data_IF_741972170816
#
_entry.id   IF_741972170816
#
_cell.length_a   1.000
_cell.length_b   1.000
_cell.length_c   1.000
_cell.angle_alpha   90.00
_cell.angle_beta   90.00
_cell.angle_gamma   90.00
#
_symmetry.space_group_name_H-M   'P 1'
#
loop_
_entity.id
_entity.type
_entity.pdbx_description
1 polymer ?
#
# COMPACT_ATOMS: atom_id res chain seq x y z
N UNK A 1 -3.97 -21.06 14.21
CA UNK A 1 -2.50 -21.34 14.04
C UNK A 1 -1.69 -19.98 12.86
N UNK A 2 -0.72 -19.54 13.71
CA UNK A 2 -0.07 -18.08 13.55
C UNK A 2 0.56 -18.39 11.38
N UNK A 3 1.15 -19.71 11.71
CA UNK A 3 1.88 -20.14 10.27
C UNK A 3 0.85 -20.41 9.20
N UNK A 4 -0.50 -21.23 9.52
CA UNK A 4 -1.20 -21.38 8.89
C UNK A 4 -2.28 -20.14 8.10
N UNK A 5 -2.29 -18.99 9.27
CA UNK A 5 -3.04 -17.83 8.92
C UNK A 5 -1.80 -17.26 7.76
N UNK A 6 -0.92 -17.12 8.36
CA UNK A 6 0.09 -16.38 7.48
C UNK A 6 0.35 -16.98 6.05
N UNK A 7 0.29 -18.24 5.53
CA UNK A 7 0.23 -18.86 4.39
C UNK A 7 -0.80 -18.40 3.71
N UNK A 8 -1.89 -18.95 4.21
CA UNK A 8 -3.22 -18.20 3.90
C UNK A 8 -3.25 -16.83 2.91
N UNK A 9 -3.41 -15.68 4.29
CA UNK A 9 -2.61 -14.97 3.41
C UNK A 9 -1.74 -14.06 2.85
N UNK A 10 -1.04 -14.74 2.38
CA UNK A 10 0.18 -14.68 1.31
C UNK A 10 -0.47 -15.51 -0.27
N UNK A 11 -1.37 -16.36 -0.34
CA UNK A 11 -1.81 -17.14 -1.21
C UNK A 11 -2.92 -15.99 -1.26
N UNK A 12 -3.99 -15.67 -0.45
CA UNK A 12 -4.84 -14.54 -1.29
C UNK A 12 -4.01 -13.34 -1.75
N UNK A 13 -2.79 -12.83 -1.63
CA UNK A 13 -2.04 -12.07 -2.07
C UNK A 13 -1.72 -12.30 -3.88
N UNK A 14 -0.66 -13.71 -3.55
CA UNK A 14 -0.54 -13.92 -4.94
C UNK A 14 -1.91 -14.49 -6.05
N UNK A 15 -3.13 -14.54 -5.33
CA UNK A 15 -4.04 -15.01 -5.76
C UNK A 15 -4.77 -13.51 -6.57
N UNK A 16 -4.69 -12.54 -6.21
CA UNK A 16 -4.23 -11.17 -6.37
C UNK A 16 -3.67 -10.64 -7.36
N UNK A 17 -2.90 -11.28 -7.81
CA UNK A 17 -1.50 -11.14 -8.54
C UNK A 17 -0.39 -9.85 -8.03
N UNK A 18 -0.29 -10.54 -6.61
CA UNK A 18 0.91 -9.56 -6.14
C UNK A 18 2.02 -10.71 -6.71
N UNK A 19 3.35 -10.04 -7.11
CA UNK A 19 4.47 -10.61 -7.57
C UNK A 19 5.71 -11.64 -6.32
N UNK A 20 5.19 -10.54 -5.37
CA UNK A 20 5.84 -11.02 -4.06
C UNK A 20 5.28 -10.51 -2.92
N UNK A 21 5.38 -11.24 -1.49
CA UNK A 21 4.64 -11.40 -0.52
C UNK A 21 5.57 -11.54 0.92
N UNK A 22 5.47 -10.42 1.87
CA UNK A 22 5.71 -9.81 3.20
C UNK A 22 5.27 -10.17 4.32
N UNK A 23 5.05 -10.63 5.26
CA UNK A 23 4.90 -10.56 6.86
C UNK A 23 5.00 -10.11 7.67
N UNK A 24 5.48 -9.56 8.72
CA UNK A 24 6.24 -9.52 9.93
C UNK A 24 5.74 -8.59 11.16
N UNK A 25 6.76 -7.95 11.58
CA UNK A 25 5.87 -7.05 12.92
C UNK A 25 6.03 -5.98 12.06
N UNK A 26 5.34 -5.04 12.75
CA UNK A 26 5.36 -3.53 11.82
C UNK A 26 6.28 -2.78 12.80
N UNK A 27 7.31 -2.39 11.71
CA UNK A 27 8.51 -0.89 12.56
C UNK A 27 7.38 0.23 12.94
N UNK A 28 7.84 0.60 14.18
CA UNK A 28 7.14 1.45 15.01
C UNK A 28 7.58 2.72 14.26
N UNK A 29 8.73 2.81 13.89
CA UNK A 29 9.15 3.95 13.15
C UNK A 29 8.98 4.46 11.51
N UNK A 30 8.02 3.43 11.51
CA UNK A 30 7.72 3.31 9.95
C UNK A 30 6.23 4.10 9.84
N UNK A 31 5.50 4.81 10.88
CA UNK A 31 4.24 5.59 10.61
C UNK A 31 4.99 6.83 10.41
N UNK A 32 3.90 7.63 9.64
CA UNK A 32 3.81 8.88 9.86
C UNK A 32 3.78 9.63 11.06
N UNK A 33 4.08 11.02 11.78
CA UNK A 33 3.13 11.20 12.70
C UNK A 33 1.82 11.94 11.85
N UNK A 34 1.40 12.29 10.79
CA UNK A 34 0.79 12.82 10.57
C UNK A 34 0.21 12.47 8.97
N UNK A 35 -0.77 12.24 8.53
CA UNK A 35 -1.60 11.48 7.28
C UNK A 35 -1.69 13.03 6.49
N UNK A 36 -1.89 13.18 5.13
CA UNK A 36 -2.11 14.50 4.33
C UNK A 36 -3.65 14.60 4.71
N UNK A 37 -4.04 15.71 4.22
CA UNK A 37 -6.00 16.33 3.50
C UNK A 37 -6.38 14.64 2.97
N UNK A 38 -7.18 14.97 2.52
CA UNK A 38 -7.79 13.94 0.84
C UNK A 38 -7.22 14.71 -0.40
N UNK A 39 -7.32 14.26 -1.37
CA UNK A 39 -6.83 14.94 -2.23
C UNK A 39 -7.42 15.81 -2.79
N UNK A 40 -9.22 15.50 -2.29
CA UNK A 40 -10.32 16.16 -2.71
C UNK A 40 -9.75 17.37 -1.92
N UNK A 41 -9.62 17.46 -1.26
CA UNK A 41 -9.75 18.68 -0.03
C UNK A 41 -8.18 19.24 -0.43
N UNK A 42 -7.15 18.83 -0.46
CA UNK A 42 -6.29 19.41 -1.69
C UNK A 42 -6.38 20.41 -2.53
N UNK A 43 -7.07 19.62 -3.47
CA UNK A 43 -7.40 20.31 -4.93
C UNK A 43 -8.30 21.43 -4.40
N UNK A 44 -9.29 21.54 -3.85
CA UNK A 44 -10.07 22.73 -3.42
C UNK A 44 -9.49 24.03 -2.60
N UNK A 45 -8.31 23.27 -1.85
CA UNK A 45 -8.10 24.27 -0.82
C UNK A 45 -6.46 25.02 -1.08
N UNK A 46 -6.08 23.98 -1.90
CA UNK A 46 -4.97 24.22 -2.63
C UNK A 46 -3.46 23.25 -1.44
N UNK A 47 -2.23 23.76 -1.53
CA UNK A 47 -1.43 22.99 -0.71
C UNK A 47 -1.98 23.14 0.49
N UNK A 48 -3.16 23.32 1.55
CA UNK A 48 -3.48 23.52 3.02
C UNK A 48 -3.52 22.58 3.76
N UNK A 49 -2.15 22.14 4.32
CA UNK A 49 -1.97 20.97 5.46
C UNK A 49 -2.65 21.27 6.77
N UNK A 50 -3.10 22.48 6.78
CA UNK A 50 -3.97 22.90 8.53
C UNK A 50 -4.99 21.81 8.68
N UNK A 51 -5.40 21.01 7.74
CA UNK A 51 -6.65 19.33 7.78
C UNK A 51 -5.87 18.18 7.76
N UNK A 52 -4.21 18.62 8.37
CA UNK A 52 -3.45 16.98 8.37
C UNK A 52 -4.16 16.26 9.69
N UNK A 53 -3.83 14.97 9.55
CA UNK A 53 -4.70 14.26 10.49
C UNK A 53 -3.85 13.48 11.53
N UNK A 54 -3.67 13.37 12.54
CA UNK A 54 -2.72 12.79 12.99
C UNK A 54 -2.74 11.21 13.27
N UNK A 55 -2.00 10.91 13.24
CA UNK A 55 -1.90 9.08 12.35
C UNK A 55 -1.51 8.41 14.41
N UNK A 56 -2.17 8.05 14.55
CA UNK A 56 -2.22 7.19 15.83
C UNK A 56 -2.93 5.93 16.36
N UNK A 57 -3.31 5.57 15.34
CA UNK A 57 -3.33 4.01 15.10
C UNK A 57 -2.40 3.16 14.83
N UNK A 58 -1.78 1.73 15.63
CA UNK A 58 -1.14 1.30 16.05
C UNK A 58 -1.34 0.08 15.49
N UNK A 59 -1.00 -0.85 14.85
CA UNK A 59 -1.04 -1.84 14.08
C UNK A 59 0.45 -2.81 14.40
N UNK A 60 0.19 -4.34 14.98
CA UNK A 60 1.47 -4.89 15.48
C UNK A 60 2.32 -5.77 14.59
N UNK A 61 1.44 -6.09 13.35
CA UNK A 61 1.92 -6.91 11.83
C UNK A 61 1.37 -5.72 10.74
N UNK A 62 2.21 -5.97 10.36
CA UNK A 62 2.74 -5.65 8.48
C UNK A 62 2.29 -6.40 7.51
N UNK A 63 1.24 -6.29 6.43
CA UNK A 63 1.74 -7.32 5.13
C UNK A 63 2.01 -6.63 4.30
N UNK A 64 3.22 -6.91 3.56
CA UNK A 64 3.17 -6.12 2.45
C UNK A 64 3.64 -6.62 1.15
N UNK A 65 3.67 -6.07 0.02
CA UNK A 65 3.77 -7.32 -1.17
C UNK A 65 4.19 -5.79 -2.34
N UNK A 66 4.57 -6.67 -3.29
CA UNK A 66 4.88 -5.81 -4.61
C UNK A 66 4.16 -6.47 -6.07
N UNK A 67 4.33 -5.51 -6.73
CA UNK A 67 3.74 -5.67 -8.54
C UNK A 67 5.15 -4.91 -9.10
N UNK A 68 5.60 -5.87 -9.95
CA UNK A 68 6.52 -6.01 -11.46
C UNK A 68 5.84 -4.74 -11.83
N UNK A 69 6.46 -3.51 -12.24
CA UNK A 69 6.13 -2.41 -12.79
C UNK A 69 6.37 -2.57 -14.37
N UNK A 70 6.53 -3.87 -14.76
CA UNK A 70 6.88 -4.80 -16.39
C UNK A 70 8.25 -4.55 -17.29
N UNK A 71 9.16 -5.19 -17.04
CA UNK A 71 10.60 -5.54 -16.69
C UNK A 71 10.33 -5.34 -18.72
N UNK A 72 9.47 -5.44 -19.55
CA UNK A 72 9.79 -5.37 -20.84
C UNK A 72 9.13 -4.00 -21.65
N UNK A 73 8.19 -3.37 -21.13
CA UNK A 73 7.65 -1.87 -21.29
C UNK A 73 8.85 -1.16 -20.55
N UNK A 74 9.77 -1.57 -19.74
CA UNK A 74 11.14 -0.24 -18.63
C UNK A 74 11.98 -0.54 -19.79
N UNK A 75 12.39 -1.43 -20.41
CA UNK A 75 13.05 -1.63 -21.39
C UNK A 75 13.21 -1.13 -22.69
N UNK A 76 12.53 -0.85 -23.01
CA UNK A 76 11.58 0.43 -24.21
C UNK A 76 11.75 1.74 -23.98
N UNK A 77 11.80 1.69 -22.73
CA UNK A 77 11.80 3.44 -22.21
C UNK A 77 12.47 4.10 -21.80
N UNK A 78 13.18 5.50 -22.12
CA UNK A 78 14.01 6.14 -21.10
C UNK A 78 14.00 6.72 -19.81
N UNK A 79 12.45 5.98 -19.04
CA UNK A 79 12.60 6.33 -17.80
C UNK A 79 11.90 7.13 -17.22
N UNK A 80 11.90 8.29 -18.35
CA UNK A 80 11.11 9.53 -18.26
C UNK A 80 10.42 10.29 -19.14
N UNK A 81 10.60 9.29 -20.50
CA UNK A 81 9.27 9.68 -21.26
C UNK A 81 7.92 9.14 -21.31
N UNK A 82 6.92 9.27 -21.95
CA UNK A 82 5.82 9.23 -21.92
C UNK A 82 4.95 8.24 -21.46
N UNK A 83 5.54 6.81 -21.33
CA UNK A 83 4.85 5.83 -21.19
C UNK A 83 5.28 5.41 -18.88
N UNK A 84 6.37 6.51 -18.51
CA UNK A 84 7.50 6.19 -17.23
C UNK A 84 5.97 6.56 -16.07
N UNK A 85 5.33 7.67 -16.24
CA UNK A 85 4.04 7.72 -15.47
C UNK A 85 3.17 6.84 -15.55
N UNK A 86 2.84 6.06 -17.13
CA UNK A 86 1.69 4.98 -16.85
C UNK A 86 2.03 3.26 -16.05
N UNK A 87 3.53 3.53 -16.43
CA UNK A 87 4.00 2.39 -15.72
C UNK A 87 3.60 2.25 -13.97
N UNK A 88 4.01 3.46 -13.57
CA UNK A 88 3.70 3.69 -12.21
C UNK A 88 2.36 3.62 -11.39
N UNK A 89 1.58 4.30 -12.08
CA UNK A 89 -0.06 4.28 -12.36
C UNK A 89 -0.27 3.29 -11.97
N UNK A 90 -0.30 2.09 -12.78
CA UNK A 90 -0.63 0.76 -13.26
C UNK A 90 -0.14 -0.47 -12.22
N UNK A 91 0.87 -0.03 -11.75
CA UNK A 91 1.73 -0.36 -10.68
C UNK A 91 0.75 0.05 -9.11
N UNK A 92 0.54 0.89 -9.15
CA UNK A 92 -0.54 1.63 -8.00
C UNK A 92 -1.83 1.15 -7.89
N UNK A 93 -2.44 1.14 -9.01
CA UNK A 93 -4.01 0.71 -9.40
C UNK A 93 -3.94 -0.44 -8.77
N UNK A 94 -3.00 -1.56 -8.97
CA UNK A 94 -2.59 -3.19 -9.11
C UNK A 94 -2.40 -3.72 -7.43
N UNK A 95 -1.29 -2.25 -7.01
CA UNK A 95 -0.77 -2.63 -5.62
C UNK A 95 -2.40 -2.19 -4.60
N UNK A 96 -2.81 -1.03 -4.71
CA UNK A 96 -4.33 -0.13 -4.31
C UNK A 96 -5.26 -1.42 -4.13
N UNK A 97 -5.97 -2.08 -5.17
CA UNK A 97 -6.83 -3.11 -5.22
C UNK A 97 -6.13 -4.23 -3.92
N UNK A 98 -5.05 -4.45 -4.24
CA UNK A 98 -4.64 -6.11 -3.36
C UNK A 98 -5.10 -5.51 -2.31
N UNK A 99 -4.19 -4.08 -1.50
CA UNK A 99 -4.40 -3.57 -0.16
C UNK A 99 -5.68 -3.60 0.09
N UNK A 100 -6.61 -3.05 -0.43
CA UNK A 100 -8.07 -2.65 -0.57
C UNK A 100 -9.22 -4.10 -0.03
N UNK A 101 -8.46 -5.06 -1.12
CA UNK A 101 -9.34 -6.09 -1.00
C UNK A 101 -8.97 -7.21 0.18
N UNK A 102 -7.57 -7.46 0.33
CA UNK A 102 -6.86 -8.07 1.79
C UNK A 102 -7.17 -7.33 3.22
N UNK A 103 -7.53 -6.16 3.23
CA UNK A 103 -7.62 -5.58 4.49
C UNK A 103 -9.69 -5.81 4.38
N UNK A 104 -10.17 -5.60 3.32
CA UNK A 104 -11.51 -5.98 3.55
C UNK A 104 -11.65 -7.37 4.12
N UNK A 105 -11.02 -8.24 3.54
CA UNK A 105 -11.16 -9.63 4.05
C UNK A 105 -10.49 -10.11 4.96
N UNK A 106 -10.07 -9.51 5.72
CA UNK A 106 -9.12 -9.16 7.22
C UNK A 106 -10.02 -9.00 8.53
N UNK A 107 -11.05 -8.00 7.75
CA UNK A 107 -11.72 -7.54 8.59
C UNK A 107 -13.23 -8.37 8.67
N UNK A 108 -13.63 -8.92 7.54
CA UNK A 108 -14.90 -9.78 7.40
C UNK A 108 -14.32 -11.47 8.40
N UNK A 109 -12.51 -11.51 8.52
CA UNK A 109 -12.71 -12.69 9.12
C UNK A 109 -12.88 -12.18 10.93
N UNK A 110 -13.06 -10.62 11.33
CA UNK A 110 -13.06 -10.35 12.20
C UNK A 110 -11.89 -9.63 13.06
N UNK A 111 -10.76 -9.29 12.53
CA UNK A 111 -9.80 -8.82 12.71
C UNK A 111 -9.62 -7.19 11.90
N UNK A 112 -9.18 -6.20 12.69
CA UNK A 112 -8.73 -5.00 12.37
C UNK A 112 -7.58 -5.15 11.33
N UNK A 113 -8.04 -3.94 10.51
CA UNK A 113 -6.84 -3.79 9.33
C UNK A 113 -7.40 -2.77 8.16
N UNK A 114 -6.04 -2.23 8.06
CA UNK A 114 -5.85 -0.67 7.06
C UNK A 114 -5.33 -0.76 5.73
N UNK A 115 -6.22 -0.72 4.27
CA UNK A 115 -4.79 -0.66 3.39
C UNK A 115 -4.33 0.87 3.76
N UNK A 116 -2.79 0.89 3.27
CA UNK A 116 -2.10 1.58 2.64
C UNK A 116 -1.64 1.21 1.38
N UNK A 117 -2.01 2.60 0.58
CA UNK A 117 -1.60 2.71 -0.45
C UNK A 117 -1.13 4.25 -0.99
N UNK A 118 -1.34 4.08 -2.78
CA UNK A 118 -0.74 5.77 -3.54
C UNK A 118 -1.53 6.75 -2.43
N UNK A 119 -2.74 6.75 -2.48
CA UNK A 119 -3.71 8.18 -2.44
C UNK A 119 -4.47 7.72 -1.13
N UNK A 120 -3.45 7.01 -0.23
CA UNK A 120 -3.78 6.54 1.55
C UNK A 120 -2.83 5.90 2.66
N UNK A 121 -1.80 6.52 2.55
CA UNK A 121 -0.84 6.10 3.15
C UNK A 121 -0.47 6.94 5.05
N UNK A 122 -0.14 5.87 5.42
CA UNK A 122 -0.06 6.23 7.69
C UNK A 122 1.39 5.81 7.45
N UNK A 123 2.19 4.92 6.68
CA UNK A 123 3.01 4.54 7.30
C UNK A 123 3.88 4.83 5.54
N UNK A 124 5.07 4.87 5.96
CA UNK A 124 6.10 4.70 4.91
C UNK A 124 6.69 2.97 4.45
N UNK A 125 6.35 2.99 3.18
CA UNK A 125 6.49 1.58 2.35
C UNK A 125 8.07 0.99 2.49
N UNK A 126 9.49 2.18 2.58
CA UNK A 126 10.47 1.70 2.26
C UNK A 126 10.82 0.72 3.45
N UNK A 127 10.85 1.39 5.20
CA UNK A 127 10.86 0.63 6.45
C UNK A 127 10.04 -0.72 6.49
N UNK A 128 9.12 -0.47 5.84
CA UNK A 128 8.35 -2.19 5.54
C UNK A 128 8.51 -3.38 5.08
N UNK A 129 8.92 -2.91 3.71
CA UNK A 129 9.62 -4.25 2.91
C UNK A 129 10.95 -4.96 3.44
#
# INVERSE_FOLDING_TARGET
DPEQMSQHIKDCAYYLRADEVGIGKMPSYAYYSYRSPSQDDLFKNGDDLSKSIPVTERMPYVITFMVDQHLETMLGSTGYDGISAGQSFRSYHASGVIAVILASYIRNLGYNARANHISNYEAVMGPCL
#
